data_IF_599876581747
#
_entry.id   IF_599876581747
#
_cell.length_a   1.000
_cell.length_b   1.000
_cell.length_c   1.000
_cell.angle_alpha   90.00
_cell.angle_beta   90.00
_cell.angle_gamma   90.00
#
_symmetry.space_group_name_H-M   'P 1'
#
loop_
_entity.id
_entity.type
_entity.pdbx_description
1 polymer ?
#
# COMPACT_ATOMS: atom_id res chain seq x y z
N UNK A 1 4.37 -26.59 5.12
CA UNK A 1 3.80 -25.42 5.23
C UNK A 1 4.47 -24.32 4.59
N UNK A 2 3.31 -23.43 3.86
CA UNK A 2 4.28 -21.89 3.72
C UNK A 2 4.59 -21.29 4.74
N UNK A 3 6.03 -21.08 5.22
CA UNK A 3 6.47 -20.81 6.45
C UNK A 3 6.81 -18.98 6.11
N UNK A 4 5.37 -18.40 6.24
CA UNK A 4 5.42 -17.15 5.66
C UNK A 4 4.88 -16.20 6.77
N UNK A 5 5.93 -15.16 7.18
CA UNK A 5 5.80 -14.24 8.15
C UNK A 5 4.47 -13.35 7.39
N UNK A 6 3.84 -12.46 8.55
CA UNK A 6 2.48 -11.87 8.33
C UNK A 6 3.01 -10.66 9.24
N UNK A 7 2.60 -9.08 8.72
CA UNK A 7 2.19 -8.09 9.25
C UNK A 7 0.86 -7.64 8.59
N UNK A 8 0.08 -6.90 9.81
CA UNK A 8 -0.51 -6.59 9.54
C UNK A 8 -0.96 -5.22 10.45
N UNK A 9 -1.71 -4.31 9.57
CA UNK A 9 -1.88 -2.51 9.72
C UNK A 9 -2.91 -2.90 9.99
N UNK A 10 -3.85 -2.19 10.98
CA UNK A 10 -5.20 -2.09 11.22
C UNK A 10 -5.38 -0.41 11.05
N UNK A 11 -6.13 -0.28 10.24
CA UNK A 11 -6.44 1.19 9.94
C UNK A 11 -7.98 1.20 10.30
N UNK A 12 -8.37 3.14 10.90
CA UNK A 12 -9.32 3.26 11.12
C UNK A 12 -10.77 2.97 10.03
N UNK A 13 -11.92 3.04 10.63
CA UNK A 13 -12.96 2.37 9.28
C UNK A 13 -13.62 3.63 9.08
N UNK A 14 -13.22 5.26 8.74
CA UNK A 14 -13.69 6.12 8.57
C UNK A 14 -12.18 6.71 7.81
N UNK A 15 -11.47 6.02 7.66
CA UNK A 15 -9.96 6.31 6.74
C UNK A 15 -10.59 6.94 5.36
N UNK A 16 -10.18 8.00 5.38
CA UNK A 16 -10.28 8.50 3.68
C UNK A 16 -9.62 7.10 2.25
N UNK A 17 -10.30 7.01 1.28
CA UNK A 17 -9.89 6.43 0.29
C UNK A 17 -7.98 7.18 0.00
N UNK A 18 -7.54 8.30 -0.69
CA UNK A 18 -6.44 8.97 -0.65
C UNK A 18 -5.59 8.65 0.72
N UNK A 19 -5.88 8.50 1.92
CA UNK A 19 -5.02 8.24 3.03
C UNK A 19 -5.13 6.60 2.97
N UNK A 20 -5.69 6.04 2.79
CA UNK A 20 -5.72 4.16 2.76
C UNK A 20 -4.81 4.14 2.06
N UNK A 21 -4.89 5.17 0.31
CA UNK A 21 -3.30 4.45 -0.40
C UNK A 21 -2.34 5.04 -0.69
N UNK A 22 -2.36 6.32 0.31
CA UNK A 22 -0.92 6.62 0.10
C UNK A 22 -0.02 5.82 1.37
N UNK A 23 -0.82 5.56 2.64
CA UNK A 23 -0.19 4.59 3.35
C UNK A 23 -0.01 2.91 2.89
N UNK A 24 -0.93 2.47 2.07
CA UNK A 24 -0.79 1.35 1.34
C UNK A 24 0.60 1.05 0.81
N UNK A 25 0.95 2.24 -0.73
CA UNK A 25 2.07 2.71 -1.23
C UNK A 25 2.63 2.85 -0.12
N UNK A 26 3.27 3.52 0.97
CA UNK A 26 4.30 3.58 1.82
C UNK A 26 4.65 1.98 1.99
N UNK A 27 3.83 1.93 2.72
CA UNK A 27 4.38 0.71 3.34
C UNK A 27 4.84 -0.80 1.79
N UNK A 28 4.29 -0.53 0.52
CA UNK A 28 4.87 -1.18 -0.29
C UNK A 28 6.36 -0.60 -0.90
N UNK A 29 6.39 0.57 -0.70
CA UNK A 29 7.76 1.25 -0.53
C UNK A 29 8.93 0.67 -0.16
N UNK A 30 8.29 0.48 1.54
CA UNK A 30 9.57 -0.33 2.59
C UNK A 30 9.52 -1.53 2.11
N UNK A 31 8.55 -2.14 1.57
CA UNK A 31 9.14 -3.85 1.41
C UNK A 31 9.62 -3.85 -0.08
N UNK A 32 9.60 -3.19 -1.00
CA UNK A 32 10.41 -3.10 -2.16
C UNK A 32 12.01 -2.64 -2.20
N UNK A 33 11.99 -1.62 -0.82
CA UNK A 33 12.92 -1.55 -0.32
C UNK A 33 14.02 -2.24 0.09
N UNK A 34 13.75 -3.44 1.08
CA UNK A 34 13.65 -4.27 1.53
C UNK A 34 13.97 -5.59 0.87
N UNK A 35 13.82 -5.37 -0.90
CA UNK A 35 13.70 -6.81 -2.00
C UNK A 35 12.82 -7.95 -1.40
N UNK A 36 11.54 -7.45 -1.14
CA UNK A 36 10.44 -8.57 -0.77
C UNK A 36 9.14 -7.97 -1.50
N UNK A 37 9.53 -7.03 -2.20
CA UNK A 37 8.07 -6.65 -3.19
C UNK A 37 7.61 -7.36 -4.25
N UNK A 38 8.34 -8.41 -4.56
CA UNK A 38 8.07 -9.16 -6.18
C UNK A 38 7.30 -10.73 -4.95
N UNK A 39 7.45 -10.88 -3.78
CA UNK A 39 6.97 -11.73 -2.98
C UNK A 39 6.15 -11.54 -1.81
N UNK A 40 5.81 -10.02 -2.00
CA UNK A 40 4.81 -9.29 -0.71
C UNK A 40 3.88 -9.30 -1.39
N UNK A 41 2.16 -9.08 -1.00
CA UNK A 41 0.93 -8.19 -1.78
C UNK A 41 0.53 -8.01 -0.43
N UNK A 42 0.03 -6.69 -0.61
CA UNK A 42 -0.89 -6.20 0.14
C UNK A 42 -1.99 -6.81 -0.15
N UNK A 43 -3.08 -6.87 0.98
CA UNK A 43 -4.66 -7.27 0.61
C UNK A 43 -5.39 -5.94 0.64
N UNK A 44 -5.67 -5.69 -0.45
CA UNK A 44 -7.01 -4.40 -0.07
C UNK A 44 -7.71 -4.62 0.77
N UNK A 45 -8.51 -4.10 1.02
CA UNK A 45 -10.20 -3.65 1.74
C UNK A 45 -10.88 -3.68 0.92
N UNK A 46 -12.32 -4.74 1.00
CA UNK A 46 -13.34 -4.25 0.56
C UNK A 46 -14.19 -3.40 -0.06
N UNK A 47 -13.51 -2.34 0.56
CA UNK A 47 -13.90 -0.92 0.11
C UNK A 47 -13.60 -0.29 -0.97
N UNK A 48 -12.35 -0.79 -1.31
CA UNK A 48 -11.57 -0.20 -2.22
C UNK A 48 -11.21 -1.06 -3.21
N UNK A 49 -11.24 -0.98 -4.32
CA UNK A 49 -10.79 -1.58 -5.40
C UNK A 49 -8.85 -1.48 -5.73
N UNK A 50 -8.24 -2.38 -6.64
CA UNK A 50 -7.21 -2.08 -6.63
C UNK A 50 -7.18 -0.86 -7.91
N UNK A 51 -7.52 -0.63 -8.48
CA UNK A 51 -7.85 0.51 -9.87
C UNK A 51 -8.19 1.82 -8.93
N UNK A 52 -8.09 1.76 -7.84
CA UNK A 52 -8.83 2.97 -7.09
C UNK A 52 -7.44 3.00 -6.25
N UNK A 53 -6.89 2.61 -5.49
CA UNK A 53 -5.47 2.48 -5.26
C UNK A 53 -4.40 3.01 -6.27
N UNK A 54 -4.65 2.35 -7.31
CA UNK A 54 -3.65 3.00 -8.12
C UNK A 54 -3.82 4.24 -8.44
N UNK A 55 -5.00 4.59 -8.69
CA UNK A 55 -5.68 6.07 -9.07
C UNK A 55 -5.11 7.02 -8.05
N UNK A 56 -5.38 6.90 -6.97
CA UNK A 56 -4.74 7.46 -5.56
C UNK A 56 -3.20 7.41 -5.22
N UNK A 57 -2.91 6.14 -5.54
CA UNK A 57 -0.98 6.68 -5.98
C UNK A 57 -0.82 7.40 -6.68
N UNK A 58 -1.57 7.38 -7.91
CA UNK A 58 -0.83 7.98 -9.22
C UNK A 58 -0.84 9.73 -9.17
N UNK A 59 -2.03 9.95 -8.45
CA UNK A 59 -2.09 11.37 -7.80
C UNK A 59 -1.11 11.78 -6.99
N UNK A 60 -0.94 11.32 -5.96
CA UNK A 60 -0.27 11.10 -4.36
C UNK A 60 1.68 11.14 -4.75
N UNK A 61 2.01 10.41 -5.84
CA UNK A 61 3.52 10.09 -5.97
C UNK A 61 3.92 11.45 -6.33
N UNK A 62 3.34 11.97 -7.23
CA UNK A 62 4.09 13.67 -7.82
C UNK A 62 4.27 14.36 -6.45
N UNK A 63 3.93 14.19 -5.17
CA UNK A 63 4.02 14.62 -4.41
C UNK A 63 5.06 14.16 -3.23
N UNK A 64 5.64 12.63 -3.40
CA UNK A 64 6.85 11.92 -2.57
C UNK A 64 7.93 12.85 -2.62
N UNK A 65 8.97 12.99 -1.45
CA UNK A 65 10.12 13.44 -1.19
C UNK A 65 11.19 12.79 -2.24
N UNK A 66 10.68 11.68 -2.21
CA UNK A 66 11.46 10.10 -3.51
C UNK A 66 11.08 10.28 -4.26
N UNK A 67 10.34 11.47 -5.24
CA UNK A 67 9.95 11.32 -6.37
C UNK A 67 11.08 11.18 -7.31
N UNK A 68 10.19 10.43 -8.72
CA UNK A 68 11.39 9.52 -9.97
C UNK A 68 12.54 9.34 -9.80
#
# INVERSE_FOLDING_TARGET
MDETRHLEVRLPPDLSNDAYAAITQAVWAVLNAAGLGDTSYLRPDSHVTDAELIRAFDRDALTYPWGP
#
